data_IF_216790436655
#
_entry.id   IF_216790436655
#
_cell.length_a   1.000
_cell.length_b   1.000
_cell.length_c   1.000
_cell.angle_alpha   90.00
_cell.angle_beta   90.00
_cell.angle_gamma   90.00
#
_symmetry.space_group_name_H-M   'P 1'
#
loop_
_entity.id
_entity.type
_entity.pdbx_description
1 polymer ?
#
# COMPACT_ATOMS: atom_id res chain seq x y z
N UNK A 1 48.50 -23.85 -14.79
CA UNK A 1 47.38 -23.22 -15.19
C UNK A 1 46.59 -23.06 -13.80
N UNK A 2 47.02 -22.24 -13.13
CA UNK A 2 45.69 -21.65 -11.96
C UNK A 2 44.72 -22.27 -11.85
N UNK A 3 44.37 -22.10 -10.40
CA UNK A 3 43.15 -22.82 -9.39
C UNK A 3 41.87 -21.81 -9.98
N UNK A 4 40.89 -21.83 -9.23
CA UNK A 4 39.82 -21.87 -8.17
C UNK A 4 38.37 -21.31 -8.44
N UNK A 5 37.49 -21.35 -7.75
CA UNK A 5 36.86 -21.67 -6.57
C UNK A 5 36.01 -21.88 -6.40
N UNK A 6 34.81 -23.39 -5.73
CA UNK A 6 33.60 -23.24 -5.80
C UNK A 6 33.60 -22.95 -3.90
N UNK A 7 33.01 -21.73 -3.44
CA UNK A 7 32.45 -21.43 -2.39
C UNK A 7 30.90 -21.09 -2.74
N UNK A 8 29.39 -21.35 -2.08
CA UNK A 8 29.39 -20.47 -0.93
C UNK A 8 29.07 -20.95 0.42
N UNK A 9 29.67 -20.52 1.16
CA UNK A 9 29.48 -20.69 2.75
C UNK A 9 29.28 -19.34 3.58
N UNK A 10 28.38 -18.91 4.25
CA UNK A 10 28.28 -18.06 5.46
C UNK A 10 26.58 -18.81 6.17
N UNK A 11 26.32 -19.32 6.57
CA UNK A 11 25.60 -19.26 7.84
C UNK A 11 26.39 -18.13 9.06
N UNK A 12 25.14 -17.24 9.45
CA UNK A 12 25.39 -16.82 10.69
C UNK A 12 24.22 -16.73 11.00
N UNK A 13 24.58 -17.34 12.61
CA UNK A 13 23.37 -17.55 13.59
C UNK A 13 24.31 -16.98 14.46
N UNK A 14 23.51 -15.88 15.19
CA UNK A 14 24.04 -15.53 16.60
C UNK A 14 22.61 -15.21 17.39
N UNK A 15 22.55 -16.26 18.59
CA UNK A 15 21.46 -16.47 19.50
C UNK A 15 22.06 -15.54 21.00
N UNK A 16 21.99 -14.70 21.18
CA UNK A 16 22.34 -14.10 22.65
C UNK A 16 21.98 -12.97 22.90
N UNK A 17 20.97 -12.51 24.18
CA UNK A 17 20.88 -13.07 25.18
C UNK A 17 20.09 -12.10 25.89
N UNK A 18 18.58 -12.59 26.93
CA UNK A 18 19.26 -12.66 28.36
C UNK A 18 18.43 -11.24 28.44
N UNK A 19 17.21 -11.29 29.54
CA UNK A 19 17.15 -10.96 31.42
C UNK A 19 16.50 -9.37 30.78
N UNK A 20 15.53 -9.18 32.28
CA UNK A 20 14.89 -8.62 32.64
C UNK A 20 15.02 -7.24 33.45
N UNK A 21 13.96 -6.19 33.62
CA UNK A 21 14.34 -5.80 35.21
C UNK A 21 12.98 -4.59 34.48
N UNK A 22 12.43 -3.52 35.34
CA UNK A 22 11.74 -3.90 36.76
C UNK A 22 10.78 -3.17 36.90
N UNK A 23 9.55 -3.55 38.16
CA UNK A 23 8.73 -2.95 39.05
C UNK A 23 7.57 -1.81 38.31
N UNK A 24 6.65 -1.95 39.47
CA UNK A 24 5.68 -1.25 39.58
C UNK A 24 5.47 0.14 40.49
N UNK A 25 4.23 1.32 40.57
CA UNK A 25 3.89 2.00 41.11
C UNK A 25 4.52 3.03 41.53
N UNK A 26 4.04 4.19 41.75
CA UNK A 26 3.02 4.55 42.28
C UNK A 26 1.98 6.65 41.83
N UNK A 27 0.86 6.37 42.29
CA UNK A 27 -0.11 7.47 42.87
C UNK A 27 0.41 8.92 42.11
N UNK A 28 -0.69 9.59 41.91
CA UNK A 28 -1.46 11.14 42.33
C UNK A 28 -0.89 12.43 41.58
N UNK A 29 -2.16 12.66 41.02
CA UNK A 29 -3.01 13.53 40.44
C UNK A 29 -2.22 14.94 40.07
N UNK A 30 -2.50 16.38 39.15
CA UNK A 30 -2.38 17.56 39.03
C UNK A 30 -3.51 17.91 38.08
N UNK A 31 -4.36 18.11 37.85
CA UNK A 31 -5.79 18.52 36.58
C UNK A 31 -5.15 20.12 36.74
N UNK A 32 -5.10 20.29 35.18
CA UNK A 32 -5.45 21.71 34.41
C UNK A 32 -5.49 21.59 33.18
N UNK A 33 -6.83 21.83 32.50
CA UNK A 33 -7.43 21.91 30.97
C UNK A 33 -7.27 23.30 30.33
N UNK A 34 -7.46 23.37 29.21
CA UNK A 34 -7.58 22.86 28.18
C UNK A 34 -6.79 23.79 26.83
N UNK A 35 -6.54 22.90 26.21
CA UNK A 35 -7.23 23.29 24.32
C UNK A 35 -6.13 22.98 23.58
N UNK A 36 -6.41 22.23 22.96
CA UNK A 36 -6.06 22.47 20.78
C UNK A 36 -4.63 21.67 20.93
N UNK A 37 -4.29 20.21 20.89
CA UNK A 37 -2.87 19.55 20.66
C UNK A 37 -4.03 17.75 20.34
N UNK A 38 -3.27 17.84 18.61
CA UNK A 38 -3.88 17.39 17.98
C UNK A 38 -3.64 15.94 18.66
N UNK A 39 -5.08 14.65 18.32
CA UNK A 39 -5.28 13.80 18.83
C UNK A 39 -3.96 12.75 18.34
N UNK A 40 -3.26 12.61 18.53
CA UNK A 40 -2.20 11.53 18.54
C UNK A 40 -2.93 10.22 18.95
N UNK A 41 -3.61 9.48 18.44
CA UNK A 41 -4.71 8.57 18.22
C UNK A 41 -2.99 7.22 19.32
N UNK A 42 -3.08 6.77 20.07
CA UNK A 42 -1.47 6.15 20.50
C UNK A 42 -2.17 4.58 19.66
N UNK A 43 -0.52 4.21 19.42
CA UNK A 43 -0.49 2.71 19.18
C UNK A 43 -0.68 1.72 20.20
N UNK A 44 -1.75 1.20 20.78
CA UNK A 44 -1.70 0.09 20.96
C UNK A 44 -2.90 -1.03 21.00
N UNK A 45 -2.15 -2.28 20.96
CA UNK A 45 -2.80 -3.33 19.73
C UNK A 45 -3.15 -3.86 18.88
N UNK A 46 -1.61 -4.20 18.18
CA UNK A 46 -1.63 -5.21 17.02
C UNK A 46 -2.51 -6.20 16.99
N UNK A 47 -3.24 -6.46 16.53
CA UNK A 47 -3.67 -7.81 15.47
C UNK A 47 -4.02 -7.16 14.12
N UNK A 48 -3.72 -7.48 13.49
CA UNK A 48 -3.90 -8.32 11.71
C UNK A 48 -2.88 -7.17 10.46
N UNK A 49 -1.81 -8.03 9.95
CA UNK A 49 -1.32 -7.35 8.49
C UNK A 49 -3.20 -6.48 7.09
N UNK A 50 -2.52 -5.41 7.76
CA UNK A 50 -3.97 -4.76 7.32
C UNK A 50 -3.36 -4.98 5.60
N UNK A 51 -3.93 -6.31 4.69
CA UNK A 51 -3.97 -5.79 3.29
C UNK A 51 -3.85 -4.76 2.53
N UNK A 52 -4.26 -3.89 3.05
CA UNK A 52 -4.53 -1.94 2.71
C UNK A 52 -3.36 -1.45 3.13
N UNK A 53 -2.35 -2.38 2.80
CA UNK A 53 -0.78 -1.05 2.48
C UNK A 53 -0.92 -0.24 0.78
N UNK A 54 -1.66 0.40 0.72
CA UNK A 54 -1.94 1.35 -0.13
C UNK A 54 -2.15 2.57 0.43
N UNK A 55 -0.71 2.80 0.56
CA UNK A 55 -0.46 4.22 1.45
C UNK A 55 -0.98 5.31 0.55
N UNK A 56 -1.36 6.19 1.74
CA UNK A 56 -2.27 7.14 1.04
C UNK A 56 -1.59 8.30 -0.04
N UNK A 57 -1.06 7.98 -1.38
CA UNK A 57 0.17 8.68 -2.36
C UNK A 57 -0.58 9.94 -2.70
N UNK A 58 0.64 10.81 -2.10
CA UNK A 58 0.68 12.29 -2.89
C UNK A 58 1.79 12.27 -3.49
N UNK A 59 1.42 12.76 -5.47
CA UNK A 59 2.15 12.32 -6.21
C UNK A 59 2.38 14.15 -6.53
N UNK A 60 4.06 14.72 -6.15
CA UNK A 60 4.15 16.27 -6.91
C UNK A 60 4.18 15.95 -8.40
N UNK A 61 3.19 16.91 -8.62
CA UNK A 61 3.17 16.58 -10.19
C UNK A 61 3.54 18.24 -10.99
N UNK A 62 4.13 18.69 -10.72
CA UNK A 62 4.87 20.27 -10.45
C UNK A 62 5.95 20.27 -11.67
N UNK A 63 6.45 19.31 -11.40
CA UNK A 63 7.82 18.48 -12.68
C UNK A 63 7.32 17.94 -13.92
N UNK A 64 5.79 17.74 -14.28
CA UNK A 64 5.52 16.59 -15.10
C UNK A 64 6.12 17.20 -16.77
N UNK A 65 6.56 16.24 -17.17
CA UNK A 65 6.78 16.63 -18.70
C UNK A 65 5.57 16.24 -19.36
N UNK A 66 4.71 16.87 -20.43
CA UNK A 66 3.30 16.77 -21.08
C UNK A 66 3.41 16.49 -22.38
N UNK A 67 3.10 15.48 -23.02
CA UNK A 67 3.09 15.30 -24.16
C UNK A 67 2.05 15.37 -25.03
N UNK A 68 2.17 15.51 -26.47
CA UNK A 68 1.18 16.36 -27.41
C UNK A 68 -0.24 15.50 -27.53
N UNK A 69 -0.16 14.18 -27.07
CA UNK A 69 -1.50 13.65 -26.93
C UNK A 69 -1.67 13.50 -25.52
N UNK A 70 -1.57 14.71 -24.72
CA UNK A 70 -1.90 14.61 -23.31
C UNK A 70 -1.66 13.35 -22.33
N UNK A 71 -1.19 12.30 -22.50
CA UNK A 71 0.05 11.41 -21.74
C UNK A 71 0.95 12.34 -20.88
N UNK A 72 1.48 12.38 -20.24
CA UNK A 72 2.29 12.69 -19.01
C UNK A 72 3.08 12.01 -17.62
N UNK A 73 4.32 12.41 -17.47
CA UNK A 73 4.73 11.58 -16.68
C UNK A 73 5.99 12.43 -15.92
N UNK A 74 5.75 11.87 -14.01
CA UNK A 74 6.96 12.74 -13.41
C UNK A 74 7.68 11.55 -12.78
N UNK A 75 9.19 11.88 -12.13
CA UNK A 75 9.52 11.06 -11.52
C UNK A 75 10.45 11.98 -10.18
N UNK A 76 9.38 11.63 -8.95
CA UNK A 76 9.87 12.19 -7.73
C UNK A 76 11.12 12.47 -7.10
N UNK A 77 11.82 12.91 -6.30
CA UNK A 77 13.50 13.06 -5.92
C UNK A 77 13.33 11.59 -5.44
N UNK A 78 12.49 10.89 -4.41
CA UNK A 78 12.28 10.38 -3.84
C UNK A 78 12.23 8.63 -5.03
N UNK A 79 12.57 9.01 -6.31
CA UNK A 79 12.37 7.54 -7.63
C UNK A 79 11.38 7.17 -8.12
N UNK A 80 9.96 7.73 -6.98
CA UNK A 80 8.87 7.27 -7.22
C UNK A 80 8.46 7.55 -9.22
N UNK A 81 8.07 6.97 -9.81
CA UNK A 81 7.76 7.45 -11.25
C UNK A 81 6.03 6.99 -10.98
N UNK A 82 5.23 8.12 -11.61
CA UNK A 82 4.16 8.29 -12.09
C UNK A 82 3.95 8.73 -13.48
N UNK A 83 3.06 8.07 -14.17
CA UNK A 83 2.55 7.89 -16.13
C UNK A 83 1.28 8.14 -15.83
N UNK A 84 0.49 8.76 -16.58
CA UNK A 84 -0.81 8.96 -17.11
C UNK A 84 -1.11 9.03 -18.44
N UNK A 85 -2.08 8.23 -18.62
CA UNK A 85 -2.16 8.03 -20.39
C UNK A 85 -3.21 9.13 -20.53
N UNK A 86 -3.55 9.34 -21.88
CA UNK A 86 -4.56 10.00 -22.49
C UNK A 86 -5.87 9.89 -22.01
N UNK A 87 -5.99 8.67 -21.72
CA UNK A 87 -7.24 8.13 -21.27
C UNK A 87 -7.72 8.14 -19.92
N UNK A 88 -6.63 8.97 -19.56
CA UNK A 88 -6.73 8.79 -17.55
C UNK A 88 -6.64 7.79 -16.84
N UNK A 89 -6.08 6.34 -17.48
CA UNK A 89 -5.85 5.71 -17.14
C UNK A 89 -4.03 6.17 -16.18
N UNK A 90 -3.95 4.86 -15.39
CA UNK A 90 -2.45 5.81 -14.64
C UNK A 90 -1.42 4.66 -13.83
N UNK A 91 -0.22 4.44 -13.94
CA UNK A 91 0.70 3.72 -13.43
C UNK A 91 1.26 4.35 -12.60
N UNK A 92 1.87 3.98 -11.06
CA UNK A 92 2.54 4.80 -10.59
C UNK A 92 3.57 3.56 -9.66
N UNK A 93 5.12 3.77 -9.77
CA UNK A 93 5.91 2.65 -9.38
C UNK A 93 7.04 3.06 -8.50
N UNK A 94 7.32 2.39 -7.11
CA UNK A 94 8.44 3.33 -6.59
C UNK A 94 8.69 2.28 -5.24
N UNK A 95 9.98 1.82 -4.80
CA UNK A 95 10.45 0.93 -4.17
C UNK A 95 9.71 0.72 -2.39
N UNK A 96 9.13 1.89 -2.29
CA UNK A 96 8.31 1.83 -0.83
C UNK A 96 6.83 1.45 -1.27
N UNK A 97 6.52 1.58 -2.49
CA UNK A 97 4.90 1.51 -2.62
C UNK A 97 4.50 0.52 -3.76
N UNK A 98 5.67 -0.19 -4.32
CA UNK A 98 5.32 -1.24 -5.46
C UNK A 98 4.53 -0.67 -6.45
N UNK A 99 3.74 -1.54 -7.11
CA UNK A 99 3.17 -0.87 -8.15
C UNK A 99 1.46 -0.53 -8.25
N UNK A 100 1.00 0.40 -8.69
CA UNK A 100 0.07 0.61 -8.54
C UNK A 100 -0.84 1.01 -10.04
N UNK A 101 -1.33 0.08 -10.96
CA UNK A 101 -2.06 0.40 -11.98
C UNK A 101 -3.80 0.84 -12.06
N UNK A 102 -4.38 1.81 -12.76
CA UNK A 102 -4.80 2.04 -12.55
C UNK A 102 -5.96 2.47 -13.72
N UNK A 103 -7.28 1.82 -14.10
CA UNK A 103 -7.54 1.75 -15.49
C UNK A 103 -8.06 2.92 -15.80
N UNK A 104 -8.97 2.62 -16.72
CA UNK A 104 -9.35 4.08 -17.67
C UNK A 104 -11.14 3.88 -17.13
N UNK A 105 -11.29 2.92 -16.32
CA UNK A 105 -12.53 2.26 -15.81
C UNK A 105 -12.89 2.22 -14.31
N UNK A 106 -11.32 2.91 -13.83
CA UNK A 106 -11.44 2.62 -12.56
C UNK A 106 -10.79 2.01 -11.75
N UNK A 107 -10.74 0.63 -12.25
CA UNK A 107 -10.51 -0.97 -11.56
C UNK A 107 -8.62 -0.56 -11.71
N UNK A 108 -8.23 -0.79 -10.34
CA UNK A 108 -7.13 -0.86 -9.89
C UNK A 108 -6.25 -2.18 -9.73
N UNK A 109 -4.90 -1.93 -9.73
CA UNK A 109 -4.15 -3.20 -9.16
C UNK A 109 -3.38 -2.24 -8.48
N UNK A 110 -3.05 -3.39 -7.21
CA UNK A 110 -1.61 -2.98 -6.48
C UNK A 110 -0.61 -3.97 -6.25
N UNK A 111 0.37 -4.30 -6.57
CA UNK A 111 1.66 -5.09 -6.43
C UNK A 111 2.51 -4.75 -5.44
N UNK A 112 2.62 -5.47 -4.10
CA UNK A 112 3.42 -5.22 -3.26
C UNK A 112 5.16 -5.51 -3.20
N UNK A 113 6.05 -4.80 -3.02
CA UNK A 113 7.46 -4.85 -2.99
C UNK A 113 7.86 -4.90 -1.10
N UNK A 114 8.87 -5.82 -0.90
CA UNK A 114 9.30 -6.62 -1.79
C UNK A 114 9.23 -8.28 -1.34
N UNK A 115 8.31 -7.90 0.00
CA UNK A 115 7.75 -9.00 0.43
C UNK A 115 6.19 -9.96 -0.20
N UNK A 116 5.60 -9.06 -1.16
CA UNK A 116 4.39 -9.71 -2.06
C UNK A 116 3.57 -9.50 -1.57
N UNK A 117 2.31 -9.38 -2.20
CA UNK A 117 0.73 -8.72 -2.31
C UNK A 117 0.03 -8.39 -3.27
N UNK A 118 -0.79 -9.21 -3.64
CA UNK A 118 -1.39 -8.33 -4.95
C UNK A 118 -3.00 -8.14 -4.59
N UNK A 119 -3.43 -7.53 -4.75
CA UNK A 119 -4.56 -6.56 -4.62
C UNK A 119 -5.10 -6.26 -6.24
N UNK A 120 -6.12 -7.21 -6.65
CA UNK A 120 -6.60 -6.62 -7.54
C UNK A 120 -8.50 -6.40 -7.48
N UNK A 121 -8.87 -5.04 -7.62
CA UNK A 121 -9.93 -4.45 -7.18
C UNK A 121 -10.83 -3.95 -8.71
N UNK A 122 -12.03 -5.05 -9.41
CA UNK A 122 -12.67 -5.40 -10.74
C UNK A 122 -13.62 -4.05 -10.57
N UNK A 123 -13.72 -3.47 -12.00
CA UNK A 123 -15.00 -2.31 -12.03
C UNK A 123 -16.25 -2.37 -11.11
N UNK A 124 -16.51 -3.55 -10.83
CA UNK A 124 -17.81 -3.89 -10.34
C UNK A 124 -17.58 -3.88 -8.65
N UNK A 125 -16.54 -3.32 -8.06
CA UNK A 125 -16.01 -2.86 -6.76
C UNK A 125 -15.68 -4.36 -6.45
N UNK A 126 -15.63 -6.31 -6.72
CA UNK A 126 -15.35 -7.13 -6.19
C UNK A 126 -13.85 -7.28 -6.29
N UNK A 127 -13.40 -7.78 -5.51
CA UNK A 127 -12.14 -7.72 -5.28
C UNK A 127 -11.13 -8.89 -5.08
N UNK A 128 -10.12 -9.21 -5.19
CA UNK A 128 -9.26 -10.43 -4.99
C UNK A 128 -7.82 -10.02 -3.98
N UNK A 129 -7.32 -10.33 -3.13
CA UNK A 129 -5.85 -10.47 -2.25
C UNK A 129 -5.02 -12.07 -2.57
N UNK A 130 -4.17 -11.71 -2.84
CA UNK A 130 -3.37 -13.09 -2.88
C UNK A 130 -2.08 -11.96 -1.64
N UNK A 131 -2.25 -12.66 -0.63
CA UNK A 131 -0.77 -12.32 0.25
C UNK A 131 0.66 -12.92 -0.24
N UNK A 132 1.19 -12.23 0.43
CA UNK A 132 2.66 -12.45 0.05
C UNK A 132 3.35 -14.12 0.39
N UNK A 133 4.51 -14.66 1.26
CA UNK A 133 4.54 -15.83 1.02
C UNK A 133 3.93 -16.59 2.30
N UNK A 134 3.22 -17.40 2.33
CA UNK A 134 2.19 -18.06 3.12
C UNK A 134 1.50 -17.20 3.90
N UNK A 135 0.72 -16.21 3.45
CA UNK A 135 -0.34 -15.14 4.11
C UNK A 135 -1.62 -15.86 3.48
N UNK A 136 -2.07 -16.49 2.38
CA UNK A 136 -3.20 -16.95 2.35
C UNK A 136 -4.20 -16.44 0.99
N UNK A 137 -5.07 -16.05 1.14
CA UNK A 137 -5.89 -15.69 -0.22
C UNK A 137 -7.26 -14.84 -0.03
N UNK A 138 -8.07 -13.94 -0.81
CA UNK A 138 -9.42 -13.65 -0.25
C UNK A 138 -10.08 -13.42 -1.31
N UNK A 139 -11.31 -13.70 -1.54
CA UNK A 139 -12.09 -12.75 -2.91
C UNK A 139 -13.37 -12.39 -2.00
N UNK A 140 -13.73 -11.24 -2.74
CA UNK A 140 -14.57 -10.11 -2.03
C UNK A 140 -15.74 -10.29 -3.24
N UNK A 141 -16.65 -10.40 -3.27
CA UNK A 141 -17.65 -10.32 -4.32
C UNK A 141 -18.38 -8.75 -4.18
N UNK A 142 -18.98 -8.32 -5.29
CA UNK A 142 -19.67 -7.01 -5.36
C UNK A 142 -20.51 -6.94 -4.25
N UNK A 143 -21.63 -7.92 -3.77
CA UNK A 143 -22.32 -7.97 -2.53
C UNK A 143 -21.72 -8.12 -1.29
N UNK A 144 -20.24 -8.09 -1.24
CA UNK A 144 -19.35 -7.78 0.15
C UNK A 144 -19.57 -9.20 0.15
N UNK A 145 -20.08 -10.36 0.46
CA UNK A 145 -19.66 -12.06 0.69
C UNK A 145 -18.31 -12.12 0.18
N UNK A 146 -17.88 -12.68 1.04
CA UNK A 146 -16.26 -13.85 0.70
C UNK A 146 -15.81 -14.81 1.07
N UNK A 147 -14.92 -14.86 0.07
CA UNK A 147 -14.89 -16.64 0.32
C UNK A 147 -12.51 -16.13 0.92
N UNK A 148 -13.00 -17.13 1.65
CA UNK A 148 -11.40 -17.17 2.25
C UNK A 148 -10.50 -18.75 1.77
N UNK A 149 -10.07 -19.24 0.56
CA UNK A 149 -9.39 -20.41 0.33
C UNK A 149 -8.31 -20.44 1.03
N UNK A 150 -7.36 -19.08 1.20
CA UNK A 150 -6.30 -19.69 1.62
C UNK A 150 -5.83 -19.68 3.12
N UNK A 151 -6.93 -19.02 3.76
CA UNK A 151 -6.69 -19.24 5.63
C UNK A 151 -6.52 -17.94 6.05
N UNK A 152 -6.78 -16.76 5.01
CA UNK A 152 -5.75 -15.73 5.13
C UNK A 152 -6.93 -14.19 6.70
N UNK A 153 -7.27 -15.30 7.51
CA UNK A 153 -8.29 -14.68 8.79
C UNK A 153 -9.50 -13.77 8.07
N UNK A 154 -9.56 -12.81 8.61
CA UNK A 154 -10.89 -12.07 8.54
C UNK A 154 -10.85 -10.75 7.10
N UNK A 155 -11.62 -10.70 6.37
CA UNK A 155 -11.14 -10.05 5.35
C UNK A 155 -11.28 -8.26 5.95
N UNK A 156 -9.92 -7.47 5.28
CA UNK A 156 -9.73 -6.27 5.65
C UNK A 156 -9.94 -5.22 4.64
N UNK A 157 -11.06 -4.16 4.26
CA UNK A 157 -11.07 -3.63 3.36
C UNK A 157 -9.79 -2.93 2.52
N UNK A 158 -9.55 -3.35 1.33
CA UNK A 158 -8.31 -2.66 0.73
C UNK A 158 -8.30 -1.02 0.58
N UNK A 159 -6.83 -0.36 0.92
CA UNK A 159 -6.88 0.83 0.87
C UNK A 159 -7.46 1.30 -0.31
N UNK A 160 -7.78 2.53 -0.88
CA UNK A 160 -8.12 2.82 -2.18
C UNK A 160 -6.96 3.95 -2.04
N UNK A 161 -6.33 3.61 -4.05
CA UNK A 161 -5.36 4.85 -4.02
C UNK A 161 -5.57 6.14 -4.04
N UNK A 162 -4.93 7.13 -4.17
CA UNK A 162 -5.22 8.57 -3.79
C UNK A 162 -5.00 8.68 -5.79
N UNK A 163 -6.20 9.68 -5.59
CA UNK A 163 -5.77 10.19 -7.43
C UNK A 163 -4.74 10.82 -7.53
N UNK A 164 -4.10 10.97 -8.31
CA UNK A 164 -3.27 12.05 -8.92
C UNK A 164 -3.89 13.62 -8.93
N UNK A 165 -3.10 15.16 -8.39
CA UNK A 165 -3.49 15.74 -9.58
C UNK A 165 -2.77 15.97 -11.00
N UNK A 166 -3.43 16.60 -11.63
CA UNK A 166 -3.59 16.83 -13.26
C UNK A 166 -2.26 17.64 -13.13
N UNK A 167 -1.29 17.48 -14.10
CA UNK A 167 0.12 18.46 -14.19
C UNK A 167 -1.07 19.80 -14.45
N UNK A 168 0.04 20.71 -14.42
CA UNK A 168 -0.73 21.89 -14.62
C UNK A 168 -0.21 22.67 -15.85
N UNK A 169 0.38 21.99 -16.84
CA UNK A 169 0.73 21.99 -18.27
C UNK A 169 -0.53 21.78 -19.07
N UNK A 170 -1.21 22.75 -20.13
CA UNK A 170 -2.02 22.84 -21.08
C UNK A 170 -1.99 21.48 -21.52
N UNK A 171 -3.44 20.59 -21.68
CA UNK A 171 -3.53 19.39 -22.48
C UNK A 171 -2.84 18.00 -21.49
N UNK A 172 -3.31 18.50 -20.31
CA UNK A 172 -2.61 17.18 -19.34
C UNK A 172 -3.92 16.20 -19.59
N UNK A 173 -3.65 14.98 -19.41
CA UNK A 173 -4.93 14.63 -19.46
C UNK A 173 -5.40 14.16 -17.53
N UNK A 174 -6.88 13.91 -17.34
CA UNK A 174 -7.01 13.97 -16.21
C UNK A 174 -7.11 12.68 -15.54
N UNK A 175 -6.32 12.19 -14.71
CA UNK A 175 -6.37 11.25 -14.17
C UNK A 175 -7.88 10.23 -13.53
N UNK A 176 -7.72 9.40 -13.47
CA UNK A 176 -8.77 8.43 -13.31
C UNK A 176 -8.79 8.25 -11.64
N UNK A 177 -10.11 8.16 -11.26
CA UNK A 177 -10.39 8.16 -9.50
C UNK A 177 -10.33 6.85 -9.56
N UNK A 178 -9.50 5.87 -8.76
CA UNK A 178 -9.79 4.63 -8.12
C UNK A 178 -10.98 4.53 -7.85
N UNK A 179 -11.90 3.40 -8.42
CA UNK A 179 -12.85 3.42 -7.52
C UNK A 179 -12.78 2.71 -6.12
N UNK A 180 -14.00 2.12 -5.25
CA UNK A 180 -13.73 2.20 -3.70
C UNK A 180 -14.17 0.34 -3.90
N UNK A 181 -13.40 -0.47 -3.54
CA UNK A 181 -13.49 -1.58 -3.25
C UNK A 181 -15.17 -1.93 -2.36
N UNK A 182 -15.35 -3.09 -2.75
CA UNK A 182 -16.60 -3.36 -1.91
C UNK A 182 -16.61 -3.89 -0.58
N UNK A 183 -17.09 -3.10 0.56
CA UNK A 183 -16.90 -3.84 1.99
C UNK A 183 -17.14 -5.06 2.34
N UNK A 184 -16.31 -5.65 3.12
CA UNK A 184 -16.70 -7.30 3.10
C UNK A 184 -17.70 -7.42 4.29
N UNK A 185 -18.85 -8.32 4.31
CA UNK A 185 -19.73 -8.67 5.03
C UNK A 185 -19.80 -10.18 5.10
N UNK A 186 -19.87 -10.17 6.90
CA UNK A 186 -19.88 -11.72 7.33
C UNK A 186 -21.19 -12.16 7.14
N UNK A 187 -21.57 -12.97 6.44
CA UNK A 187 -22.46 -13.91 6.11
C UNK A 187 -23.41 -13.97 7.20
#
# INVERSE_FOLDING_TARGET
>A
MTAAQNVPVLLVTVLTGVLALALTGCTTSGAGAPTGTASSVAADTEPAENPGGVHALTFNTDTAVVQTDGSWFVTNPDGTQLHVNPDGSWAATGSDIGTITVNADGSWRWTGSPEGGVIDVSRDRSWTWIGGINKGSMRVKTDGTYDNPGGGGTPVLPAKPGTPTPASAPGAATPKTPINPAIPVEK
#
